data_IF_875164649854
#
_entry.id   IF_875164649854
#
_cell.length_a   1.000
_cell.length_b   1.000
_cell.length_c   1.000
_cell.angle_alpha   90.00
_cell.angle_beta   90.00
_cell.angle_gamma   90.00
#
_symmetry.space_group_name_H-M   'P 1'
#
loop_
_entity.id
_entity.type
_entity.pdbx_description
1 polymer ?
#
# COMPACT_ATOMS: atom_id res chain seq x y z
N UNK A 1 10.53 7.62 15.24
CA UNK A 1 9.95 6.59 14.86
C UNK A 1 10.47 6.30 13.71
N UNK A 2 11.52 5.43 13.33
CA UNK A 2 12.34 5.55 12.00
C UNK A 2 11.24 4.93 10.88
N UNK A 3 10.24 5.50 9.71
CA UNK A 3 9.52 5.01 8.59
C UNK A 3 9.78 4.08 8.62
N UNK A 4 8.37 2.85 8.81
CA UNK A 4 8.42 2.07 8.52
C UNK A 4 8.30 1.64 7.42
N UNK A 5 9.02 0.70 6.20
CA UNK A 5 8.94 0.53 5.17
C UNK A 5 7.97 -0.09 4.69
N UNK A 6 7.45 0.52 3.67
CA UNK A 6 6.03 0.28 2.58
C UNK A 6 6.07 -1.77 3.14
N UNK A 7 7.23 -2.33 2.86
CA UNK A 7 7.14 -4.21 2.71
C UNK A 7 7.14 -4.14 4.35
N UNK A 8 7.53 -3.28 5.28
CA UNK A 8 7.72 -3.62 6.93
C UNK A 8 5.89 -3.74 7.04
N UNK A 9 5.26 -2.70 6.74
CA UNK A 9 3.65 -2.88 6.57
C UNK A 9 2.86 -3.48 6.15
N UNK A 10 3.25 -4.23 4.87
CA UNK A 10 2.74 -5.19 4.27
C UNK A 10 2.74 -6.70 5.23
N UNK A 11 4.33 -6.74 5.30
CA UNK A 11 4.29 -7.97 6.47
C UNK A 11 3.37 -8.34 7.74
N UNK A 12 3.73 -6.99 8.59
CA UNK A 12 2.79 -6.73 9.75
C UNK A 12 1.13 -7.21 9.23
N UNK A 13 0.85 -6.62 8.04
CA UNK A 13 -0.68 -6.87 8.05
C UNK A 13 -0.81 -8.30 7.67
N UNK A 14 0.00 -8.74 6.61
CA UNK A 14 -0.22 -10.18 6.86
C UNK A 14 0.15 -11.35 7.95
N UNK A 15 0.80 -10.25 8.75
CA UNK A 15 1.18 -11.11 10.30
C UNK A 15 -0.75 -11.21 10.83
N UNK A 16 -0.67 -10.07 10.87
CA UNK A 16 -2.27 -9.56 11.78
C UNK A 16 -3.48 -10.63 10.80
N UNK A 17 -4.25 -10.82 9.30
CA UNK A 17 -4.92 -11.28 8.96
C UNK A 17 -4.50 -12.89 9.59
N UNK A 18 -3.63 -13.37 9.20
CA UNK A 18 -3.16 -14.77 9.57
C UNK A 18 -3.41 -14.72 11.43
N UNK A 19 -3.01 -14.21 12.22
CA UNK A 19 -3.34 -14.30 13.72
C UNK A 19 -4.76 -14.08 13.86
N UNK A 20 -5.84 -12.87 13.15
CA UNK A 20 -7.27 -13.17 13.14
C UNK A 20 -7.94 -14.34 12.46
N UNK A 21 -7.03 -15.06 11.46
CA UNK A 21 -7.63 -16.88 10.87
C UNK A 21 -7.22 -17.71 12.39
N UNK A 22 -6.47 -17.52 13.49
CA UNK A 22 -6.86 -18.57 14.47
C UNK A 22 -7.88 -18.44 15.42
N UNK A 23 -8.92 -19.59 16.09
CA UNK A 23 -9.39 -19.72 16.82
C UNK A 23 -9.21 -19.18 17.98
N UNK A 24 -10.34 -18.19 18.56
CA UNK A 24 -10.28 -17.96 20.13
C UNK A 24 -8.96 -16.98 20.52
N UNK A 25 -8.91 -16.51 19.73
CA UNK A 25 -8.14 -15.14 19.65
C UNK A 25 -8.71 -13.94 20.29
N UNK A 26 -9.67 -13.79 19.99
CA UNK A 26 -11.03 -12.46 20.33
C UNK A 26 -11.97 -12.70 20.65
N UNK A 27 -12.17 -12.58 22.10
CA UNK A 27 -13.74 -13.00 22.71
C UNK A 27 -13.74 -11.74 23.45
N UNK A 28 -13.15 -10.48 23.06
CA UNK A 28 -13.67 -9.28 23.78
C UNK A 28 -14.35 -8.01 22.94
N UNK A 29 -14.67 -6.82 23.39
CA UNK A 29 -15.13 -6.07 22.17
C UNK A 29 -14.72 -5.36 21.06
N UNK A 30 -14.90 -5.15 20.13
CA UNK A 30 -14.62 -4.83 18.63
C UNK A 30 -13.38 -4.04 18.59
N UNK A 31 -13.47 -2.50 19.42
CA UNK A 31 -12.51 -1.47 19.11
C UNK A 31 -11.37 -1.65 19.92
N UNK A 32 -11.05 -2.51 21.48
CA UNK A 32 -10.53 -2.23 22.20
C UNK A 32 -9.64 -3.55 21.47
N UNK A 33 -9.90 -4.26 20.68
CA UNK A 33 -9.45 -5.80 20.22
C UNK A 33 -8.44 -5.25 19.22
N UNK A 34 -9.22 -3.97 18.44
CA UNK A 34 -7.80 -3.61 17.11
C UNK A 34 -6.85 -2.84 17.56
N UNK A 35 -7.00 -1.80 18.69
CA UNK A 35 -5.63 -1.61 18.89
C UNK A 35 -4.50 -2.62 19.45
N UNK A 36 -5.24 -3.17 20.35
CA UNK A 36 -4.34 -4.73 20.97
C UNK A 36 -3.78 -5.73 20.26
N UNK A 37 -4.34 -5.47 18.64
CA UNK A 37 -4.07 -6.68 17.83
C UNK A 37 -3.33 -5.96 17.12
N UNK A 38 -3.08 -4.45 16.73
CA UNK A 38 -2.18 -3.92 16.41
C UNK A 38 -0.46 -4.04 17.03
N UNK A 39 -0.91 -3.35 18.40
CA UNK A 39 -0.04 -3.59 19.18
C UNK A 39 0.68 -5.04 19.25
N UNK A 40 0.52 -5.70 19.27
CA UNK A 40 0.60 -7.52 19.21
C UNK A 40 1.23 -7.95 17.96
N UNK A 41 0.80 -7.43 17.04
CA UNK A 41 1.25 -7.92 15.30
C UNK A 41 2.81 -7.56 15.66
N UNK A 42 2.52 -6.10 15.74
CA UNK A 42 3.60 -4.85 15.27
C UNK A 42 4.80 -5.57 16.21
N UNK A 43 4.89 -6.04 17.39
CA UNK A 43 5.97 -6.64 18.25
C UNK A 43 6.30 -7.63 17.70
N UNK A 44 5.47 -9.23 17.27
CA UNK A 44 5.99 -9.69 16.76
C UNK A 44 6.65 -9.49 15.31
N UNK A 45 5.80 -8.41 14.60
CA UNK A 45 6.72 -8.08 13.06
C UNK A 45 7.92 -7.68 13.42
N UNK A 46 8.07 -6.73 14.46
CA UNK A 46 9.81 -6.47 14.77
C UNK A 46 10.43 -7.14 15.48
N UNK A 47 10.31 -8.83 16.05
CA UNK A 47 11.32 -9.93 16.69
C UNK A 47 11.90 -10.04 15.11
N UNK A 48 11.10 -10.70 14.76
CA UNK A 48 11.39 -10.99 13.24
C UNK A 48 11.40 -10.64 12.21
N UNK A 49 11.13 -9.39 11.86
CA UNK A 49 11.83 -8.50 10.60
C UNK A 49 13.18 -8.38 10.27
N UNK A 50 13.82 -8.20 11.48
CA UNK A 50 15.60 -8.18 11.25
C UNK A 50 16.13 -9.28 11.02
N UNK A 51 15.32 -9.71 11.16
CA UNK A 51 16.36 -11.45 10.65
C UNK A 51 15.79 -11.81 9.74
N UNK A 52 15.20 -11.80 8.77
CA UNK A 52 14.64 -12.08 7.39
C UNK A 52 15.87 -11.42 6.56
N UNK A 53 15.78 -12.41 5.34
CA UNK A 53 16.80 -11.97 4.13
C UNK A 53 16.59 -10.34 3.60
N UNK A 54 17.61 -9.93 3.40
CA UNK A 54 17.61 -8.65 2.97
C UNK A 54 16.49 -8.44 1.41
N UNK A 55 16.58 -9.69 0.64
CA UNK A 55 15.94 -9.59 -1.03
C UNK A 55 14.59 -10.32 -0.14
N UNK A 56 14.26 -10.72 0.47
CA UNK A 56 13.46 -10.59 1.25
C UNK A 56 12.46 -9.16 1.82
N UNK A 57 13.40 -8.76 2.54
CA UNK A 57 12.79 -7.09 3.61
C UNK A 57 12.51 -6.00 1.68
N UNK A 58 13.10 -6.11 0.77
CA UNK A 58 13.47 -5.28 0.02
C UNK A 58 12.56 -5.59 -1.60
N UNK A 59 11.83 -7.20 -1.38
CA UNK A 59 10.76 -7.50 -2.22
C UNK A 59 9.60 -6.35 -2.61
N UNK A 60 9.63 -6.43 -4.09
CA UNK A 60 8.70 -5.68 -4.94
C UNK A 60 8.72 -6.23 -5.98
N UNK A 61 7.49 -5.74 -6.64
CA UNK A 61 6.75 -6.10 -8.36
C UNK A 61 8.11 -6.45 -9.21
N UNK A 62 9.26 -4.96 -9.27
CA UNK A 62 10.23 -5.32 -9.93
C UNK A 62 11.40 -6.25 -9.68
N UNK A 63 11.30 -6.53 -8.09
CA UNK A 63 12.62 -7.39 -7.91
C UNK A 63 11.84 -8.56 -7.85
N UNK A 64 11.02 -9.29 -8.11
CA UNK A 64 9.97 -10.68 -7.94
C UNK A 64 11.15 -11.66 -8.54
N UNK A 65 12.21 -11.19 -9.21
CA UNK A 65 13.36 -12.25 -9.33
C UNK A 65 13.97 -12.60 -8.88
N UNK A 66 14.40 -11.68 -7.98
CA UNK A 66 15.31 -11.64 -7.00
C UNK A 66 14.75 -12.06 -5.86
N UNK A 67 13.40 -12.11 -5.44
CA UNK A 67 12.79 -12.72 -4.34
C UNK A 67 13.33 -14.38 -3.98
N UNK A 68 13.51 -14.73 -3.19
CA UNK A 68 14.14 -16.21 -2.99
C UNK A 68 12.60 -16.68 -2.74
N UNK A 69 13.12 -18.18 -3.24
CA UNK A 69 11.86 -19.25 -2.93
C UNK A 69 11.37 -19.66 -1.72
N UNK A 70 10.57 -18.82 -1.13
CA UNK A 70 10.13 -19.38 0.51
C UNK A 70 10.20 -20.34 0.96
N UNK A 71 10.15 -21.61 0.12
CA UNK A 71 9.79 -22.66 0.23
C UNK A 71 11.13 -23.64 0.40
N UNK A 72 12.45 -23.07 -0.27
CA UNK A 72 14.05 -23.20 0.30
C UNK A 72 14.20 -22.38 1.14
N UNK A 73 13.85 -21.40 1.60
CA UNK A 73 13.79 -20.80 2.72
C UNK A 73 14.54 -21.24 4.39
N UNK A 74 15.74 -21.33 4.89
CA UNK A 74 15.90 -21.72 6.16
C UNK A 74 15.88 -21.07 7.03
N UNK A 75 14.88 -20.94 8.02
CA UNK A 75 14.27 -20.30 9.02
C UNK A 75 15.21 -20.63 10.00
N UNK A 76 16.27 -20.72 10.50
CA UNK A 76 17.19 -21.37 11.31
C UNK A 76 17.56 -20.21 12.58
N UNK A 77 17.62 -18.89 12.46
CA UNK A 77 17.25 -17.69 13.47
C UNK A 77 16.02 -16.81 13.87
N UNK A 78 15.19 -17.81 14.03
CA UNK A 78 14.06 -17.18 14.44
C UNK A 78 14.20 -16.80 15.84
N UNK A 79 13.79 -15.33 16.45
CA UNK A 79 14.01 -15.43 18.10
C UNK A 79 13.12 -16.18 18.71
N UNK A 80 13.74 -16.86 20.15
CA UNK A 80 12.58 -17.10 20.56
C UNK A 80 11.74 -16.74 21.37
N UNK A 81 12.05 -15.09 21.72
CA UNK A 81 10.68 -14.55 21.94
C UNK A 81 9.72 -14.99 21.08
N UNK A 82 9.98 -14.38 19.55
CA UNK A 82 8.41 -14.79 19.10
C UNK A 82 7.94 -16.49 19.13
N UNK A 83 8.75 -17.25 19.19
CA UNK A 83 7.93 -19.00 19.27
C UNK A 83 7.71 -18.59 20.45
N UNK A 84 8.32 -18.19 21.60
CA UNK A 84 7.71 -18.75 23.14
C UNK A 84 6.05 -17.41 23.63
N UNK A 85 5.99 -16.04 22.34
CA UNK A 85 4.88 -15.77 22.29
C UNK A 85 3.67 -16.67 21.81
N UNK A 86 4.17 -17.30 20.67
CA UNK A 86 3.15 -17.84 19.67
C UNK A 86 2.90 -18.79 20.52
N UNK A 87 3.81 -19.81 21.06
CA UNK A 87 2.88 -20.42 22.26
C UNK A 87 2.08 -20.25 23.28
N UNK A 88 2.56 -19.27 24.19
CA UNK A 88 1.88 -18.71 24.85
C UNK A 88 0.70 -18.77 24.59
N UNK A 89 0.36 -17.94 23.67
CA UNK A 89 -0.97 -17.31 23.07
C UNK A 89 -1.62 -18.32 22.29
N UNK A 90 -1.84 -19.56 22.59
CA UNK A 90 -2.28 -20.84 21.86
C UNK A 90 -2.24 -20.43 19.98
N UNK A 91 -1.02 -19.67 19.54
CA UNK A 91 -0.90 -19.58 18.12
C UNK A 91 -0.33 -21.05 17.42
N UNK A 92 0.80 -21.33 17.98
CA UNK A 92 1.75 -22.53 18.01
C UNK A 92 1.36 -23.59 19.10
N UNK A 93 1.34 -25.03 18.74
CA UNK A 93 1.68 -26.18 19.21
C UNK A 93 3.08 -26.27 19.94
N UNK A 94 4.14 -25.93 19.10
CA UNK A 94 5.98 -26.03 19.58
C UNK A 94 6.09 -24.89 18.83
N UNK A 95 7.80 -25.55 18.52
CA UNK A 95 8.79 -24.41 18.06
C UNK A 95 8.49 -24.91 15.74
N UNK A 96 7.86 -25.92 15.88
CA UNK A 96 8.19 -26.64 14.73
C UNK A 96 6.83 -25.75 14.01
N UNK A 97 5.86 -25.70 14.50
CA UNK A 97 4.29 -25.16 14.46
C UNK A 97 4.64 -23.52 14.04
N UNK A 98 5.30 -22.90 15.43
CA UNK A 98 5.68 -21.48 15.05
C UNK A 98 6.47 -21.38 13.66
N UNK A 99 7.77 -21.98 13.02
CA UNK A 99 8.17 -21.95 12.00
C UNK A 99 7.50 -21.91 10.99
N UNK A 100 5.96 -23.33 10.74
CA UNK A 100 5.46 -23.45 10.22
C UNK A 100 4.22 -21.90 9.67
N UNK A 101 3.84 -21.58 11.20
CA UNK A 101 3.31 -20.42 10.85
C UNK A 101 3.91 -18.99 10.18
N UNK A 102 5.05 -18.85 10.57
CA UNK A 102 6.39 -18.10 10.03
C UNK A 102 6.43 -18.49 8.56
N UNK A 103 6.61 -19.31 8.29
CA UNK A 103 6.62 -19.90 6.91
C UNK A 103 5.33 -18.92 5.72
N UNK A 104 3.90 -19.28 6.67
CA UNK A 104 2.69 -19.03 5.64
C UNK A 104 2.65 -17.43 5.63
N UNK A 105 2.95 -16.76 6.44
CA UNK A 105 2.94 -15.56 6.52
C UNK A 105 4.07 -14.86 5.75
N UNK A 106 5.28 -15.08 5.65
CA UNK A 106 6.50 -15.21 4.43
C UNK A 106 5.89 -15.31 3.24
N UNK A 107 5.08 -16.76 2.69
CA UNK A 107 4.64 -16.62 1.54
C UNK A 107 3.89 -15.44 1.38
N UNK A 108 2.98 -15.75 2.15
CA UNK A 108 1.72 -14.45 1.87
C UNK A 108 2.23 -12.98 1.79
N UNK A 109 3.24 -12.42 2.26
CA UNK A 109 4.21 -11.49 2.37
C UNK A 109 4.40 -11.61 0.92
N UNK A 110 5.51 -12.50 0.46
CA UNK A 110 5.94 -12.69 -0.87
C UNK A 110 4.75 -12.49 -1.95
N UNK A 111 4.29 -13.25 -2.02
CA UNK A 111 3.18 -13.03 -2.98
C UNK A 111 2.31 -11.80 -3.20
N UNK A 112 1.87 -10.76 -2.00
CA UNK A 112 1.49 -9.60 -2.55
C UNK A 112 2.63 -8.22 -1.96
N UNK A 113 3.82 -8.51 -2.12
CA UNK A 113 4.64 -7.24 -2.15
C UNK A 113 5.58 -7.21 -3.62
N UNK A 114 5.18 -9.13 -4.34
CA UNK A 114 5.41 -8.77 -5.77
C UNK A 114 4.22 -9.36 -6.01
N UNK A 115 3.06 -8.83 -6.29
CA UNK A 115 1.88 -9.06 -7.02
C UNK A 115 2.42 -7.76 -7.98
N UNK A 116 1.28 -7.81 -9.14
CA UNK A 116 1.47 -6.80 -10.30
C UNK A 116 1.09 -5.90 -9.62
N UNK A 117 1.11 -4.43 -10.08
CA UNK A 117 0.63 -3.56 -9.59
C UNK A 117 -0.86 -3.45 -10.34
N UNK A 118 -1.96 -2.81 -9.67
CA UNK A 118 -3.34 -2.66 -10.51
C UNK A 118 -3.54 -2.73 -11.56
N UNK A 119 -4.30 -3.34 -12.59
CA UNK A 119 -4.55 -2.48 -13.80
C UNK A 119 -5.70 -1.21 -13.40
N UNK A 120 -4.73 -0.57 -13.43
CA UNK A 120 -5.14 1.06 -13.16
C UNK A 120 -6.69 1.60 -13.94
N UNK A 121 -6.98 0.43 -15.20
CA UNK A 121 -8.41 0.69 -16.14
C UNK A 121 -9.35 0.22 -14.98
N UNK A 122 -8.92 -0.87 -14.45
CA UNK A 122 -10.41 -0.96 -13.42
C UNK A 122 -10.34 -0.62 -12.31
N UNK A 123 -9.44 0.72 -11.95
CA UNK A 123 -9.63 1.26 -10.83
C UNK A 123 -10.69 2.22 -10.73
N UNK A 124 -12.00 2.34 -11.24
CA UNK A 124 -12.81 3.33 -11.62
C UNK A 124 -13.26 3.55 -10.92
N UNK A 125 -13.40 4.87 -9.62
CA UNK A 125 -14.31 5.04 -8.75
C UNK A 125 -15.57 5.61 -8.99
N UNK A 126 -16.64 5.31 -8.10
CA UNK A 126 -17.78 6.40 -8.55
C UNK A 126 -17.78 7.57 -7.82
N UNK A 127 -16.71 8.36 -7.66
CA UNK A 127 -16.89 10.01 -7.00
C UNK A 127 -15.45 10.18 -7.65
N UNK A 128 -14.91 11.62 -7.87
CA UNK A 128 -13.84 12.16 -7.95
C UNK A 128 -12.86 11.97 -7.12
N UNK A 129 -11.60 11.67 -7.45
CA UNK A 129 -10.66 11.52 -6.29
C UNK A 129 -10.13 12.80 -5.60
N UNK A 130 -10.21 14.26 -6.12
CA UNK A 130 -10.48 15.27 -5.40
C UNK A 130 -11.35 15.53 -4.94
N UNK A 131 -12.59 15.63 -5.54
CA UNK A 131 -13.71 16.64 -4.85
C UNK A 131 -14.83 15.85 -4.88
N UNK A 132 -14.47 14.59 -4.62
CA UNK A 132 -15.55 13.37 -3.85
C UNK A 132 -16.96 13.75 -4.35
N UNK A 133 -17.41 14.44 -5.55
CA UNK A 133 -18.44 14.52 -6.13
C UNK A 133 -18.38 12.93 -7.18
N UNK A 134 -19.71 12.65 -6.90
CA UNK A 134 -20.34 11.52 -7.61
C UNK A 134 -20.81 11.82 -9.44
N UNK A 135 -19.82 12.53 -10.40
CA UNK A 135 -20.15 12.88 -11.15
C UNK A 135 -19.64 12.60 -12.63
N UNK A 136 -19.86 12.65 -13.85
CA UNK A 136 -18.53 11.79 -14.80
C UNK A 136 -17.62 12.09 -14.59
N UNK A 137 -16.24 10.95 -14.43
CA UNK A 137 -14.94 10.92 -14.37
C UNK A 137 -14.47 11.21 -15.77
N UNK A 138 -13.30 11.17 -16.05
CA UNK A 138 -12.35 11.28 -16.66
C UNK A 138 -10.97 10.15 -16.76
N UNK A 139 -10.39 10.06 -17.32
CA UNK A 139 -9.10 9.16 -16.84
C UNK A 139 -8.01 10.15 -17.35
N UNK A 140 -7.32 10.72 -15.99
CA UNK A 140 -5.57 10.98 -15.99
C UNK A 140 -4.94 10.10 -15.35
N UNK A 141 -3.86 10.49 -16.16
CA UNK A 141 -2.82 9.92 -15.99
C UNK A 141 -1.85 10.67 -15.25
N UNK A 142 -1.78 10.24 -13.77
CA UNK A 142 -0.63 11.06 -12.95
C UNK A 142 0.86 11.23 -13.03
N UNK A 143 1.48 10.40 -13.90
CA UNK A 143 2.63 10.70 -14.73
C UNK A 143 2.13 11.02 -15.90
N UNK A 144 2.47 12.10 -16.64
CA UNK A 144 1.82 12.60 -17.94
C UNK A 144 2.52 11.46 -19.11
N UNK A 145 1.47 11.12 -20.12
CA UNK A 145 1.91 10.12 -20.78
C UNK A 145 3.72 10.68 -21.89
N UNK A 146 3.47 12.35 -22.05
CA UNK A 146 4.65 13.27 -22.72
C UNK A 146 5.97 12.87 -21.76
N UNK A 147 5.93 12.68 -21.03
CA UNK A 147 7.13 12.45 -20.05
C UNK A 147 7.18 10.93 -19.88
N UNK A 148 7.02 10.16 -19.94
CA UNK A 148 7.18 8.67 -19.84
C UNK A 148 8.79 8.06 -20.22
N UNK A 149 8.83 8.70 -21.39
CA UNK A 149 10.04 8.14 -22.16
C UNK A 149 11.50 9.30 -21.00
N UNK A 150 11.11 10.23 -20.67
CA UNK A 150 11.90 10.85 -20.13
C UNK A 150 11.75 10.47 -18.22
N UNK A 151 11.01 10.26 -18.08
CA UNK A 151 10.92 9.37 -16.64
C UNK A 151 11.57 8.23 -16.50
N UNK A 152 11.82 7.26 -17.59
CA UNK A 152 12.49 5.85 -17.82
C UNK A 152 13.39 6.67 -17.53
N UNK A 153 14.15 7.64 -18.57
CA UNK A 153 15.78 8.01 -18.94
C UNK A 153 16.26 8.01 -17.02
N UNK A 154 15.46 9.41 -17.02
CA UNK A 154 15.98 9.76 -15.56
C UNK A 154 15.60 8.78 -14.24
N UNK A 155 14.91 8.36 -14.75
CA UNK A 155 14.52 7.03 -13.22
C UNK A 155 14.07 7.62 -11.93
N UNK A 156 12.92 8.41 -12.81
CA UNK A 156 11.76 9.05 -11.67
C UNK A 156 10.96 8.22 -11.01
N UNK A 157 10.64 6.91 -12.26
CA UNK A 157 9.75 6.38 -11.72
C UNK A 157 9.82 4.83 -12.34
N UNK A 158 9.41 3.43 -11.67
CA UNK A 158 9.64 1.93 -12.04
C UNK A 158 8.59 2.35 -13.69
N UNK A 159 8.73 1.59 -14.30
CA UNK A 159 7.85 1.57 -16.00
C UNK A 159 6.71 1.00 -14.97
N UNK A 160 6.42 0.60 -13.90
CA UNK A 160 5.29 -0.01 -13.84
C UNK A 160 3.90 0.79 -13.30
N UNK A 161 4.91 1.88 -12.75
CA UNK A 161 3.87 3.21 -12.43
C UNK A 161 3.85 4.67 -13.25
N UNK A 162 4.12 4.29 -14.66
CA UNK A 162 3.71 5.18 -15.68
C UNK A 162 1.93 4.89 -15.74
N UNK A 163 1.68 4.17 -15.79
CA UNK A 163 0.17 4.23 -15.95
C UNK A 163 -0.77 4.00 -14.93
N UNK A 164 -0.11 4.78 -14.07
CA UNK A 164 -0.93 5.31 -12.88
C UNK A 164 -1.86 6.27 -13.15
N UNK A 165 -2.98 5.72 -12.33
CA UNK A 165 -4.07 7.14 -13.03
C UNK A 165 -4.79 7.17 -11.89
N UNK A 166 -5.29 8.77 -12.31
CA UNK A 166 -6.76 8.96 -11.29
C UNK A 166 -8.32 9.84 -11.90
N UNK A 167 -9.37 9.27 -11.46
CA UNK A 167 -10.79 9.30 -12.02
C UNK A 167 -10.75 10.78 -11.56
N UNK A 168 -10.68 11.73 -12.44
CA UNK A 168 -11.08 13.09 -12.08
C UNK A 168 -12.47 13.55 -12.81
N UNK A 169 -13.39 14.00 -12.16
CA UNK A 169 -14.28 15.12 -12.87
C UNK A 169 -13.61 15.92 -13.66
N UNK A 170 -14.15 16.29 -14.97
CA UNK A 170 -13.85 17.22 -15.72
C UNK A 170 -12.82 18.67 -15.30
N UNK A 171 -13.50 19.41 -14.49
CA UNK A 171 -13.06 20.84 -13.37
C UNK A 171 -11.90 20.42 -13.07
N UNK A 172 -11.65 19.04 -12.26
CA UNK A 172 -10.63 19.06 -11.32
C UNK A 172 -9.21 18.42 -11.90
N UNK A 173 -10.09 17.94 -13.50
CA UNK A 173 -8.52 17.28 -14.20
C UNK A 173 -8.07 19.07 -14.92
N UNK A 174 -8.86 19.46 -15.50
CA UNK A 174 -8.58 21.06 -15.95
C UNK A 174 -7.60 21.39 -14.85
N UNK A 175 -7.60 21.46 -13.95
CA UNK A 175 -7.14 22.13 -12.71
C UNK A 175 -5.58 21.68 -12.31
N UNK A 176 -5.70 19.97 -12.51
CA UNK A 176 -4.41 19.75 -12.10
C UNK A 176 -3.24 19.86 -13.21
N UNK A 177 -3.67 20.05 -14.38
CA UNK A 177 -3.15 20.70 -15.18
C UNK A 177 -3.10 22.21 -15.62
N UNK A 178 -3.41 23.18 -15.03
CA UNK A 178 -3.07 24.37 -14.81
C UNK A 178 -2.50 24.50 -13.32
N UNK A 179 -2.14 24.01 -12.58
CA UNK A 179 -1.69 24.08 -11.39
C UNK A 179 -0.02 23.98 -11.58
N UNK A 180 0.08 22.67 -11.68
CA UNK A 180 1.33 22.05 -12.15
C UNK A 180 1.90 21.80 -13.40
N UNK A 181 3.21 21.59 -14.02
CA UNK A 181 3.55 21.30 -15.38
C UNK A 181 3.18 19.87 -15.43
N UNK A 182 3.95 19.35 -16.68
CA UNK A 182 3.33 17.58 -16.62
C UNK A 182 4.99 17.28 -16.15
N UNK A 183 5.91 17.89 -16.08
CA UNK A 183 7.43 17.60 -15.45
C UNK A 183 6.96 17.70 -13.83
N UNK A 184 6.63 18.34 -13.05
CA UNK A 184 6.18 18.63 -11.60
C UNK A 184 4.95 17.41 -11.55
N UNK A 185 4.00 17.23 -12.04
CA UNK A 185 3.10 16.16 -11.98
C UNK A 185 4.05 14.72 -11.98
N UNK A 186 4.91 14.71 -12.76
CA UNK A 186 6.03 13.48 -12.46
C UNK A 186 7.07 13.29 -11.64
N UNK A 187 7.08 14.18 -11.36
CA UNK A 187 8.39 14.68 -10.30
C UNK A 187 7.74 14.54 -8.79
N UNK A 188 6.43 15.56 -8.27
CA UNK A 188 6.48 16.22 -7.32
C UNK A 188 4.94 15.42 -7.09
N UNK A 189 4.36 15.47 -7.83
CA UNK A 189 2.31 15.65 -7.64
C UNK A 189 1.85 13.88 -8.54
N UNK A 190 3.16 12.76 -8.74
CA UNK A 190 2.61 11.79 -9.46
C UNK A 190 1.30 10.55 -8.71
N UNK A 191 0.76 11.24 -7.46
CA UNK A 191 0.09 10.40 -6.81
C UNK A 191 -1.13 11.52 -6.27
N UNK A 192 -2.87 10.49 -6.29
CA UNK A 192 -3.44 11.32 -5.58
C UNK A 192 -3.32 12.43 -4.32
N UNK A 193 -2.37 11.32 -3.49
CA UNK A 193 -2.05 12.41 -1.72
C UNK A 193 -1.29 13.13 -1.97
N UNK A 194 -0.44 13.37 -2.71
CA UNK A 194 0.38 14.66 -3.31
C UNK A 194 -0.16 15.46 -3.83
N UNK A 195 -1.56 15.23 -4.80
CA UNK A 195 -2.06 16.30 -5.53
C UNK A 195 -2.65 17.29 -4.46
N UNK A 196 -3.39 16.09 -3.39
CA UNK A 196 -4.25 16.81 -1.97
C UNK A 196 -3.34 17.44 -1.36
N UNK A 197 -2.25 17.11 -1.40
CA UNK A 197 -1.30 18.10 -0.40
C UNK A 197 -1.16 18.73 -0.28
N UNK A 198 -1.41 19.69 -2.03
CA UNK A 198 -0.90 21.11 -2.21
C UNK A 198 -2.08 21.98 -1.90
N UNK A 199 -1.95 22.82 -1.72
CA UNK A 199 -2.63 24.02 -0.74
C UNK A 199 -3.67 24.71 -2.00
N UNK A 200 -3.14 25.05 -3.21
CA UNK A 200 -4.01 25.40 -4.20
C UNK A 200 -5.00 24.45 -4.73
N UNK A 201 -4.85 22.86 -4.17
CA UNK A 201 -6.07 21.86 -4.65
C UNK A 201 -6.89 21.71 -3.76
N UNK A 202 -6.15 21.95 -2.68
CA UNK A 202 -7.07 22.22 -1.06
C UNK A 202 -7.91 23.07 -1.01
N UNK A 203 -7.82 24.64 -1.40
CA UNK A 203 -8.74 25.55 -1.77
C UNK A 203 -9.35 24.95 -2.97
N UNK A 204 -9.05 24.41 -3.91
CA UNK A 204 -9.72 24.22 -5.30
C UNK A 204 -10.68 23.30 -4.90
N UNK A 205 -10.53 22.36 -4.27
CA UNK A 205 -11.25 21.01 -3.57
C UNK A 205 -12.34 21.62 -2.67
N UNK A 206 -12.20 22.76 -1.66
CA UNK A 206 -13.18 23.08 -0.90
C UNK A 206 -14.22 23.62 -1.56
N UNK A 207 -13.87 24.60 -2.51
CA UNK A 207 -14.70 25.58 -3.63
C UNK A 207 -15.95 24.99 -4.70
N UNK A 208 -14.74 23.59 -5.56
CA UNK A 208 -15.26 22.92 -6.02
C UNK A 208 -16.23 21.48 -5.60
N UNK A 209 -16.49 20.84 -4.53
CA UNK A 209 -16.82 20.10 -3.90
C UNK A 209 -18.40 20.51 -3.59
N UNK A 210 -18.98 22.27 -3.31
CA UNK A 210 -19.83 22.77 -3.25
C UNK A 210 -20.69 22.80 -4.74
N UNK A 211 -19.93 22.75 -5.57
CA UNK A 211 -20.88 23.41 -6.91
C UNK A 211 -21.84 22.14 -7.70
N UNK A 212 -22.90 22.81 -7.84
CA UNK A 212 -24.29 21.77 -8.14
C UNK A 212 -23.55 21.12 -9.73
N UNK A 213 -23.93 20.11 -10.39
CA UNK A 213 -23.41 19.74 -11.37
C UNK A 213 -24.95 19.56 -12.30
N UNK A 214 -24.47 19.79 -13.48
CA UNK A 214 -26.47 19.25 -14.32
C UNK A 214 -26.76 20.63 -14.60
N UNK A 215 -26.73 21.57 -13.57
CA UNK A 215 -27.28 23.25 -13.93
C UNK A 215 -26.66 24.07 -14.80
N UNK A 216 -27.39 24.16 -15.91
CA UNK A 216 -27.14 25.24 -16.97
C UNK A 216 -27.42 26.53 -15.98
N UNK A 217 -26.31 27.65 -16.16
CA UNK A 217 -26.81 28.66 -15.72
C UNK A 217 -26.76 29.08 -16.99
N UNK A 218 -28.50 29.73 -17.16
CA UNK A 218 -28.60 30.75 -18.26
C UNK A 218 -28.40 32.28 -18.47
#
# INVERSE_FOLDING_TARGET
>A
MPEESAQYVVFNQCLARRVLSQPGIMDESPEDNASLLDDFTSYLASEVWPVLPSDLRSATYEKRAETPDVDLLKLENIPPSFVDTLISCGIAGDADDAVTFLRKIILEYAAEATSPPPVWSKTRTLECEICERSVPLTYHHLIPREVHAKALKKKWHPEVMLNSVAWLCRPCHSTVHQVASNEQLATEYYTIDRLLGREDIQKWRKYISKQRWGIKRG
#
